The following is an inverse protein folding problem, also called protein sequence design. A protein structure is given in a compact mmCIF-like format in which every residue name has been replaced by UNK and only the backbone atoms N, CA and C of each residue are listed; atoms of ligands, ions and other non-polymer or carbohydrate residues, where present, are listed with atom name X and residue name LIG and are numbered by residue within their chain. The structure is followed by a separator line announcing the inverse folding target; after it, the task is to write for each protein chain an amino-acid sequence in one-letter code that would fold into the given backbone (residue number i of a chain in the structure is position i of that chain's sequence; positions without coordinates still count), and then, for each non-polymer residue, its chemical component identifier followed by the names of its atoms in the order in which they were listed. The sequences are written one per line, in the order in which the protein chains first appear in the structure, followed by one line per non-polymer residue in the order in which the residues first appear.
data_IF_168524996817
#
_entry.id   IF_168524996817
#
_cell.length_a   1.000
_cell.length_b   1.000
_cell.length_c   1.000
_cell.angle_alpha   90.00
_cell.angle_beta   90.00
_cell.angle_gamma   90.00
#
_symmetry.space_group_name_H-M   'P 1'
#
loop_
_entity.id
_entity.type
_entity.pdbx_description
1 polymer ?
#
# COMPACT_ATOMS: atom_id res chain seq x y z
N UNK A 1 -20.85 -46.50 -3.96
CA UNK A 1 -21.40 -44.85 -4.05
C UNK A 1 -19.68 -44.16 -4.52
N UNK A 2 -19.37 -43.63 -5.86
CA UNK A 2 -18.27 -43.47 -6.64
C UNK A 2 -17.70 -42.14 -5.39
N UNK A 3 -16.13 -42.35 -5.04
CA UNK A 3 -15.44 -41.22 -4.29
C UNK A 3 -15.30 -40.13 -5.53
N UNK A 4 -15.42 -38.43 -4.88
CA UNK A 4 -14.57 -37.60 -5.70
C UNK A 4 -13.46 -37.95 -6.30
N UNK A 5 -12.69 -38.07 -7.68
CA UNK A 5 -11.98 -38.09 -8.35
C UNK A 5 -11.16 -37.51 -7.39
N UNK A 6 -9.92 -37.91 -6.91
CA UNK A 6 -8.59 -37.10 -6.58
C UNK A 6 -8.41 -36.21 -7.67
N UNK A 7 -7.63 -34.62 -7.90
CA UNK A 7 -7.30 -34.37 -8.27
C UNK A 7 -6.05 -34.66 -8.78
N UNK A 8 -5.61 -35.22 -10.39
CA UNK A 8 -4.75 -35.87 -10.65
C UNK A 8 -3.60 -34.80 -11.20
N UNK A 9 -4.33 -34.00 -11.81
CA UNK A 9 -3.73 -32.57 -12.09
C UNK A 9 -3.03 -31.83 -10.87
N UNK A 10 -1.48 -31.44 -10.76
CA UNK A 10 -1.04 -30.39 -10.00
C UNK A 10 -1.48 -29.06 -10.12
N UNK A 11 -2.05 -29.01 -9.16
CA UNK A 11 -2.57 -27.58 -8.81
C UNK A 11 -1.48 -26.12 -9.39
N UNK A 12 -2.46 -25.82 -10.32
CA UNK A 12 -1.60 -24.74 -10.71
C UNK A 12 -0.92 -23.65 -9.50
N UNK A 13 -0.28 -22.48 -9.62
CA UNK A 13 0.38 -21.67 -9.14
C UNK A 13 -0.13 -20.99 -8.33
N UNK A 14 -1.53 -19.78 -9.02
CA UNK A 14 -2.40 -19.23 -8.27
C UNK A 14 -3.75 -20.27 -7.49
N UNK A 15 -3.20 -21.29 -7.87
CA UNK A 15 -4.33 -22.42 -7.20
C UNK A 15 -3.59 -22.64 -5.93
N UNK A 16 -2.65 -22.81 -5.48
CA UNK A 16 -2.02 -22.90 -4.70
C UNK A 16 -1.78 -22.15 -4.46
N UNK A 17 -1.40 -20.53 -4.35
CA UNK A 17 -2.02 -19.81 -3.68
C UNK A 17 -2.98 -19.17 -3.10
N UNK A 18 -3.76 -19.49 -3.33
CA UNK A 18 -5.25 -19.27 -2.76
C UNK A 18 -5.33 -19.94 -1.55
N UNK A 19 -4.98 -21.64 -1.71
CA UNK A 19 -4.90 -22.47 -0.44
C UNK A 19 -4.12 -22.05 0.04
N UNK A 20 -3.23 -21.57 -0.09
CA UNK A 20 -2.29 -21.32 0.96
C UNK A 20 -2.87 -20.29 1.98
N UNK A 21 -3.43 -18.86 1.02
CA UNK A 21 -4.03 -17.92 1.97
C UNK A 21 -5.34 -18.05 2.68
N UNK A 22 -6.37 -19.33 1.99
CA UNK A 22 -6.56 -19.66 3.12
C UNK A 22 -6.93 -20.38 3.98
N UNK A 23 -5.70 -21.28 4.04
CA UNK A 23 -5.37 -22.09 5.16
C UNK A 23 -4.86 -21.07 6.36
N UNK A 24 -3.73 -20.21 5.84
CA UNK A 24 -3.06 -19.00 6.49
C UNK A 24 -3.95 -18.18 7.54
N UNK A 25 -5.37 -17.81 6.86
CA UNK A 25 -6.60 -17.21 7.34
C UNK A 25 -6.76 -17.68 8.38
N UNK A 26 -7.22 -19.43 8.52
CA UNK A 26 -7.72 -19.94 8.85
C UNK A 26 -7.08 -20.71 10.51
N UNK A 27 -6.01 -20.47 10.20
CA UNK A 27 -5.02 -20.67 10.98
C UNK A 27 -4.73 -19.70 12.03
N UNK A 28 -4.48 -18.19 11.44
CA UNK A 28 -4.87 -17.01 12.28
C UNK A 28 -6.08 -16.98 13.12
N UNK A 29 -7.38 -17.15 12.23
CA UNK A 29 -7.84 -16.86 13.16
C UNK A 29 -8.58 -18.44 14.38
N UNK A 30 -7.61 -19.27 14.48
CA UNK A 30 -7.64 -20.11 15.63
C UNK A 30 -6.53 -19.90 16.07
N UNK A 31 -6.05 -18.86 15.91
CA UNK A 31 -4.93 -18.67 16.71
C UNK A 31 -3.50 -19.06 16.56
N UNK A 32 -3.38 -19.86 15.44
CA UNK A 32 -2.33 -21.34 15.42
C UNK A 32 -1.36 -20.30 14.61
N UNK A 33 -1.57 -19.82 13.92
CA UNK A 33 -0.56 -19.11 13.34
C UNK A 33 -1.01 -17.25 13.17
N UNK A 34 0.17 -16.87 13.48
CA UNK A 34 0.21 -14.92 13.65
C UNK A 34 0.62 -14.37 12.25
N UNK A 35 0.05 -13.91 11.53
CA UNK A 35 0.44 -13.38 10.30
C UNK A 35 1.60 -12.46 10.56
N UNK A 36 2.69 -12.43 9.40
CA UNK A 36 3.95 -11.57 10.09
C UNK A 36 3.71 -10.02 10.24
N UNK A 37 3.64 -9.56 11.52
CA UNK A 37 3.66 -7.94 11.99
C UNK A 37 4.72 -7.31 11.63
N UNK A 38 4.45 -6.39 10.59
CA UNK A 38 5.77 -5.67 10.12
C UNK A 38 5.91 -4.37 11.09
N UNK A 39 6.31 -4.20 12.27
CA UNK A 39 6.71 -2.85 12.46
C UNK A 39 7.12 -2.13 12.08
N UNK A 40 6.83 -1.02 11.03
CA UNK A 40 7.15 -0.30 10.06
C UNK A 40 6.63 1.45 10.54
N UNK A 41 7.33 2.08 11.12
CA UNK A 41 6.70 3.66 11.66
C UNK A 41 6.95 4.27 10.16
N UNK A 42 6.66 5.13 9.44
CA UNK A 42 6.70 6.07 8.70
C UNK A 42 7.65 7.09 9.35
N UNK A 43 8.06 7.85 8.55
CA UNK A 43 8.84 9.03 9.59
C UNK A 43 8.01 10.26 9.94
N UNK A 44 8.18 10.75 11.46
CA UNK A 44 7.17 11.91 11.59
C UNK A 44 7.33 12.81 10.41
N UNK A 45 8.52 13.11 9.83
CA UNK A 45 8.66 14.11 8.95
C UNK A 45 9.08 13.94 7.97
N UNK A 46 8.08 13.82 6.80
CA UNK A 46 8.23 13.89 5.48
C UNK A 46 7.93 15.04 4.86
N UNK A 47 9.15 15.50 4.00
CA UNK A 47 9.28 16.44 2.98
C UNK A 47 8.39 16.65 2.03
N UNK A 48 7.21 17.01 2.65
CA UNK A 48 6.30 17.15 0.63
C UNK A 48 6.32 17.81 -0.04
N UNK A 49 7.45 19.03 0.14
CA UNK A 49 7.55 20.09 -0.83
C UNK A 49 8.53 19.28 -1.79
N UNK A 50 9.78 18.59 -1.48
CA UNK A 50 10.81 18.17 -1.63
C UNK A 50 9.74 17.03 -2.79
N UNK A 51 9.21 16.17 -1.65
CA UNK A 51 8.44 14.83 -3.01
C UNK A 51 7.86 15.62 -4.06
N UNK A 52 6.69 16.41 -3.45
CA UNK A 52 5.68 16.63 -4.94
C UNK A 52 6.91 17.74 -6.02
N UNK A 53 8.28 17.99 -5.76
CA UNK A 53 9.06 18.97 -6.75
C UNK A 53 9.88 18.07 -7.27
N UNK A 54 10.13 17.22 -7.08
CA UNK A 54 10.69 15.72 -7.52
C UNK A 54 9.54 15.07 -8.67
N UNK A 55 8.50 15.11 -8.45
CA UNK A 55 7.37 15.17 -9.49
C UNK A 55 7.02 15.98 -10.28
N UNK A 56 7.38 17.19 -10.39
CA UNK A 56 7.05 18.32 -11.22
C UNK A 56 6.08 19.07 -10.90
N UNK A 57 5.18 18.59 -10.28
CA UNK A 57 3.69 19.09 -9.95
C UNK A 57 2.95 20.07 -9.04
N UNK A 58 2.26 21.02 -9.68
CA UNK A 58 1.72 21.43 -8.60
C UNK A 58 0.62 21.19 -7.38
N UNK A 59 0.92 22.26 -6.58
CA UNK A 59 0.14 21.77 -4.99
C UNK A 59 -1.21 21.16 -5.45
N UNK A 60 -2.22 21.39 -6.43
CA UNK A 60 -3.12 21.34 -6.85
C UNK A 60 -3.52 19.84 -7.44
N UNK A 61 -2.05 19.88 -8.73
CA UNK A 61 -1.97 18.36 -9.02
C UNK A 61 -1.55 17.76 -7.97
N UNK A 62 -0.57 18.16 -7.19
CA UNK A 62 -0.29 17.10 -6.66
C UNK A 62 -1.42 16.52 -5.48
N UNK A 63 -2.23 17.40 -4.92
CA UNK A 63 -3.16 17.01 -3.71
C UNK A 63 -4.49 16.10 -5.04
N UNK A 64 -4.67 16.18 -6.08
CA UNK A 64 -5.59 15.34 -7.28
C UNK A 64 -4.85 14.26 -7.07
N UNK A 65 -3.71 14.33 -7.14
CA UNK A 65 -2.77 12.50 -7.45
C UNK A 65 -2.91 11.74 -6.30
N UNK A 66 -2.55 12.13 -5.10
CA UNK A 66 -2.60 11.35 -3.75
C UNK A 66 -3.76 11.35 -2.59
N UNK A 67 -5.12 11.55 -3.44
CA UNK A 67 -6.45 11.72 -3.19
C UNK A 67 -6.32 12.94 -1.74
N UNK A 68 -5.71 14.24 -1.68
CA UNK A 68 -5.36 14.95 -0.64
C UNK A 68 -6.16 16.08 -0.88
N UNK A 69 -6.98 16.92 -0.15
CA UNK A 69 -7.32 18.26 0.01
C UNK A 69 -5.84 18.93 -0.34
N UNK A 70 -6.31 20.38 -1.22
CA UNK A 70 -4.85 21.33 -1.48
C UNK A 70 -4.73 22.05 -0.09
N UNK A 71 -5.38 22.62 0.50
CA UNK A 71 -5.37 22.32 2.25
C UNK A 71 -4.24 21.98 2.58
N UNK A 72 -4.11 20.48 2.67
CA UNK A 72 -3.47 19.75 3.65
C UNK A 72 -2.74 19.81 2.86
N UNK A 73 -2.44 19.71 1.57
CA UNK A 73 -1.05 19.69 1.26
C UNK A 73 -0.21 20.93 1.62
N UNK A 74 -1.07 21.83 1.62
CA UNK A 74 -0.57 23.49 1.74
C UNK A 74 -0.07 23.83 3.46
N UNK A 75 -1.08 22.85 4.07
CA UNK A 75 -0.66 22.80 5.47
C UNK A 75 0.82 21.77 5.97
N UNK A 76 0.78 21.41 5.47
CA UNK A 76 1.71 20.66 5.50
C UNK A 76 3.16 20.95 4.53
N UNK A 77 3.45 21.29 3.43
CA UNK A 77 4.62 22.09 2.98
C UNK A 77 4.65 23.41 4.44
N UNK A 78 3.79 24.00 4.80
CA UNK A 78 4.24 24.87 5.60
C UNK A 78 4.47 24.84 7.02
N UNK A 79 4.68 23.35 7.62
CA UNK A 79 4.70 23.24 8.97
C UNK A 79 3.26 23.33 9.57
N UNK A 80 2.27 23.68 9.55
CA UNK A 80 1.33 23.56 9.95
C UNK A 80 0.22 22.78 10.73
N UNK A 81 0.34 21.81 9.98
CA UNK A 81 -0.28 19.69 10.30
C UNK A 81 0.79 19.51 9.40
N UNK A 82 1.36 18.08 10.25
CA UNK A 82 1.75 16.62 9.88
C UNK A 82 0.80 15.64 9.44
N UNK A 83 0.82 15.07 8.15
CA UNK A 83 0.67 14.26 7.60
C UNK A 83 0.37 12.95 8.46
N UNK A 84 -1.08 12.76 8.36
CA UNK A 84 -1.11 11.72 9.22
C UNK A 84 -0.95 10.32 8.68
N UNK A 85 -1.22 9.04 9.48
CA UNK A 85 0.05 7.84 9.45
C UNK A 85 -0.41 7.21 8.17
N UNK A 86 -1.48 7.57 7.38
CA UNK A 86 -1.96 7.06 5.88
C UNK A 86 -0.71 7.67 4.98
N UNK A 87 -1.09 8.91 4.76
CA UNK A 87 -0.66 10.02 4.29
C UNK A 87 1.12 9.69 4.12
N UNK A 88 1.64 9.47 5.21
CA UNK A 88 2.85 9.69 5.90
C UNK A 88 3.84 8.45 5.13
N UNK A 89 2.42 7.46 4.89
CA UNK A 89 3.29 5.78 4.68
C UNK A 89 3.11 6.07 2.99
N UNK A 90 1.92 6.69 2.47
CA UNK A 90 2.01 6.99 1.15
C UNK A 90 2.99 7.66 0.68
N UNK A 91 3.65 9.01 1.28
CA UNK A 91 4.56 9.63 1.10
C UNK A 91 6.00 9.41 0.96
N UNK A 92 6.19 8.42 1.69
CA UNK A 92 7.57 7.14 2.37
C UNK A 92 7.53 6.60 0.67
N UNK A 93 6.25 6.26 0.19
CA UNK A 93 6.89 4.95 -0.88
C UNK A 93 7.06 6.15 -1.98
N UNK A 94 6.20 6.96 -2.60
CA UNK A 94 6.18 7.73 -3.47
C UNK A 94 7.22 8.42 -3.35
N UNK A 95 8.53 8.48 -2.31
CA UNK A 95 9.27 9.20 -1.72
C UNK A 95 10.69 8.35 -2.63
N UNK A 96 10.29 6.93 -1.67
CA UNK A 96 11.70 5.85 -2.06
C UNK A 96 11.60 5.53 -3.91
N UNK A 97 10.12 5.03 -4.24
CA UNK A 97 9.55 4.18 -5.34
C UNK A 97 8.60 5.41 -6.36
N UNK A 98 8.78 6.75 -6.92
CA UNK A 98 8.06 7.44 -7.46
C UNK A 98 7.53 6.66 -8.81
N UNK A 99 8.38 5.45 -9.45
CA UNK A 99 7.53 5.44 -10.88
C UNK A 99 7.00 3.99 -10.36
N UNK A 100 6.43 3.80 -9.14
CA UNK A 100 5.74 2.54 -9.10
C UNK A 100 4.22 3.10 -8.72
N UNK A 101 4.74 4.21 -7.97
CA UNK A 101 3.45 4.54 -7.55
C UNK A 101 2.55 5.23 -8.99
N UNK A 102 3.31 6.12 -9.66
CA UNK A 102 3.05 6.37 -11.16
C UNK A 102 2.11 5.46 -11.94
N UNK A 103 2.97 4.64 -12.23
CA UNK A 103 2.19 3.11 -12.82
C UNK A 103 1.06 2.84 -11.90
N UNK A 104 0.94 2.29 -10.78
CA UNK A 104 -0.60 2.03 -10.19
C UNK A 104 -1.32 2.87 -10.17
N UNK A 105 -1.18 4.42 -10.85
CA UNK A 105 -2.10 4.79 -10.46
C UNK A 105 -2.58 5.61 -11.78
N UNK A 106 -1.57 5.35 -12.55
CA UNK A 106 -2.32 5.76 -13.86
C UNK A 106 -3.17 4.52 -14.93
N UNK A 107 -3.14 3.59 -13.81
CA UNK A 107 -3.72 2.34 -14.74
C UNK A 107 -5.57 2.12 -14.64
N UNK A 108 -5.54 3.80 -13.98
CA UNK A 108 -7.63 4.14 -13.72
C UNK A 108 -7.91 3.33 -14.67
#
# INVERSE_FOLDING_TARGET
MARPKKIETPLTELEQDLLQSAQDMLAHARGEKKFPTYSYNAPANVDVKEVRSNLHLTQEEFASFIGASVHSVRHWENGRRTPDGTARTLLCVLKANPSAVLAALNHA
#
